data_IF_242258495984
#
_entry.id   IF_242258495984
#
_cell.length_a   1.000
_cell.length_b   1.000
_cell.length_c   1.000
_cell.angle_alpha   90.00
_cell.angle_beta   90.00
_cell.angle_gamma   90.00
#
_symmetry.space_group_name_H-M   'P 1'
#
loop_
_entity.id
_entity.type
_entity.pdbx_description
1 polymer ?
#
# COMPACT_ATOMS: atom_id res chain seq x y z
N UNK A 1 5.67 -19.26 8.89
CA UNK A 1 5.20 -19.01 7.35
C UNK A 1 4.26 -18.86 7.03
N UNK A 2 3.58 -17.68 6.64
CA UNK A 2 2.64 -17.36 6.45
C UNK A 2 2.01 -17.91 5.00
N UNK A 3 0.90 -18.76 4.59
CA UNK A 3 0.44 -18.93 3.32
C UNK A 3 0.13 -17.79 2.16
N UNK A 4 0.59 -17.73 1.43
CA UNK A 4 0.88 -17.11 0.45
C UNK A 4 -0.36 -16.63 0.07
N UNK A 5 -0.77 -15.55 -0.23
CA UNK A 5 -2.61 -15.05 -0.95
C UNK A 5 -2.35 -15.27 -2.61
N UNK A 6 -2.75 -16.56 -2.83
CA UNK A 6 -2.55 -16.48 -4.36
C UNK A 6 -4.28 -16.10 -4.70
N UNK A 7 -5.28 -15.93 -4.18
CA UNK A 7 -6.65 -15.94 -5.11
C UNK A 7 -6.75 -14.01 -5.24
N UNK A 8 -7.20 -13.94 -6.32
CA UNK A 8 -7.35 -12.80 -7.00
C UNK A 8 -8.24 -11.69 -6.05
N UNK A 9 -9.53 -12.16 -5.74
CA UNK A 9 -10.23 -11.38 -4.78
C UNK A 9 -9.65 -10.78 -3.16
N UNK A 10 -8.88 -12.13 -2.68
CA UNK A 10 -7.99 -11.87 -1.54
C UNK A 10 -6.59 -10.92 -1.73
N UNK A 11 -6.27 -10.99 -2.98
CA UNK A 11 -5.29 -10.00 -3.66
C UNK A 11 -5.55 -8.61 -3.66
N UNK A 12 -6.79 -8.16 -3.95
CA UNK A 12 -7.34 -7.22 -3.98
C UNK A 12 -8.02 -5.95 -3.12
N UNK A 13 -8.57 -7.18 -2.10
CA UNK A 13 -8.55 -7.04 -0.62
C UNK A 13 -7.94 -6.21 -0.12
N UNK A 14 -6.41 -7.26 0.19
CA UNK A 14 -5.21 -6.55 0.25
C UNK A 14 -5.09 -5.69 0.07
N UNK A 15 -4.39 -5.14 -1.30
CA UNK A 15 -4.47 -3.56 -1.86
C UNK A 15 -5.28 -2.34 -1.10
N UNK A 16 -6.59 -2.66 -0.79
CA UNK A 16 -7.48 -2.06 -0.67
C UNK A 16 -7.45 -1.53 0.50
N UNK A 17 -7.00 -2.49 1.76
CA UNK A 17 -7.31 -2.59 3.16
C UNK A 17 -5.35 -1.57 3.02
N UNK A 18 -4.83 -1.96 2.47
CA UNK A 18 -3.54 -0.88 2.71
C UNK A 18 -3.66 0.28 2.58
N UNK A 19 -4.34 0.87 0.86
CA UNK A 19 -4.54 1.75 0.49
C UNK A 19 -5.56 2.60 1.76
N UNK A 20 -6.41 2.08 2.36
CA UNK A 20 -7.07 2.41 3.16
C UNK A 20 -6.32 3.39 4.75
N UNK A 21 -5.28 2.23 4.75
CA UNK A 21 -4.20 2.15 6.33
C UNK A 21 -3.40 3.87 5.92
N UNK A 22 -2.81 4.12 4.43
CA UNK A 22 -2.19 5.00 3.90
C UNK A 22 -2.78 6.22 3.61
N UNK A 23 -4.23 6.64 3.49
CA UNK A 23 -5.08 7.27 3.76
C UNK A 23 -5.61 7.85 5.19
N UNK A 24 -5.64 6.84 6.13
CA UNK A 24 -5.70 7.19 7.20
C UNK A 24 -4.28 7.73 7.77
N UNK A 25 -3.07 7.66 7.38
CA UNK A 25 -2.05 7.93 7.78
C UNK A 25 -2.25 9.59 7.38
N UNK A 26 -2.35 9.74 5.89
CA UNK A 26 -2.34 11.08 5.47
C UNK A 26 -3.12 11.95 6.58
N UNK A 27 -4.60 11.72 6.65
CA UNK A 27 -5.50 12.36 7.61
C UNK A 27 -4.93 12.53 8.89
N UNK A 28 -4.46 11.94 9.27
CA UNK A 28 -4.05 12.44 10.44
C UNK A 28 -2.53 13.08 10.52
N UNK A 29 -2.31 13.12 9.68
CA UNK A 29 -1.19 14.12 9.70
C UNK A 29 -1.41 15.43 9.22
N UNK A 30 -1.05 16.54 10.31
CA UNK A 30 -0.86 17.99 10.46
C UNK A 30 0.10 18.90 9.49
N UNK A 31 -0.90 19.54 8.59
CA UNK A 31 0.30 20.31 7.45
C UNK A 31 1.34 20.90 8.01
N UNK A 32 1.00 21.87 9.30
CA UNK A 32 1.83 22.92 10.15
C UNK A 32 3.12 22.02 10.60
N UNK A 33 2.98 20.67 10.75
CA UNK A 33 3.88 19.80 11.59
C UNK A 33 4.96 19.01 10.60
N UNK A 34 4.28 18.87 9.40
CA UNK A 34 4.97 17.62 8.54
C UNK A 34 5.75 18.19 8.17
N UNK A 35 7.18 17.62 7.74
CA UNK A 35 8.60 17.47 6.94
C UNK A 35 8.31 16.90 6.06
N UNK A 36 9.96 17.38 5.71
CA UNK A 36 10.15 16.61 4.23
C UNK A 36 10.64 15.21 4.33
N UNK A 37 10.83 14.64 5.53
CA UNK A 37 10.94 13.29 5.69
C UNK A 37 9.77 12.69 5.82
N UNK A 38 8.89 12.73 6.40
CA UNK A 38 7.61 12.39 6.39
C UNK A 38 6.89 12.81 4.64
N UNK A 39 6.86 13.35 3.92
CA UNK A 39 7.01 13.32 2.36
C UNK A 39 7.22 11.81 2.17
N UNK A 40 8.58 11.82 2.42
CA UNK A 40 9.59 10.54 1.90
C UNK A 40 8.97 9.87 2.18
N UNK A 41 8.48 9.38 3.30
CA UNK A 41 8.05 8.25 4.12
C UNK A 41 6.51 7.78 3.47
N UNK A 42 5.78 8.81 3.17
CA UNK A 42 4.64 8.20 2.43
C UNK A 42 4.75 8.23 0.86
N UNK A 43 5.64 8.82 -0.06
CA UNK A 43 6.12 8.28 -1.09
C UNK A 43 6.59 6.65 -1.29
N UNK A 44 7.56 5.90 0.04
CA UNK A 44 7.60 5.08 0.18
C UNK A 44 6.99 3.89 0.02
N UNK A 45 5.57 4.38 1.14
CA UNK A 45 4.68 3.38 1.55
C UNK A 45 3.53 3.15 0.41
N UNK A 46 3.67 4.65 -0.73
CA UNK A 46 3.13 4.34 -1.72
C UNK A 46 3.47 3.24 -3.03
N UNK A 47 5.04 3.64 -3.01
CA UNK A 47 5.60 2.62 -3.99
C UNK A 47 6.06 1.52 -3.60
N UNK A 48 5.69 1.16 -2.23
CA UNK A 48 5.72 0.09 -1.62
C UNK A 48 4.17 -0.86 -2.17
N UNK A 49 3.19 -0.15 -2.35
CA UNK A 49 1.78 -0.92 -2.07
C UNK A 49 2.14 -0.67 -4.05
N UNK A 50 2.76 -0.16 -4.39
CA UNK A 50 2.80 -0.36 -6.10
C UNK A 50 3.72 -1.28 -6.08
N UNK A 51 4.84 -1.73 -5.46
CA UNK A 51 5.57 -3.21 -6.08
C UNK A 51 5.07 -4.23 -5.70
N UNK A 52 4.02 -4.11 -4.48
CA UNK A 52 2.63 -5.28 -4.24
C UNK A 52 1.53 -5.86 -5.12
N UNK A 53 1.04 -4.39 -5.99
CA UNK A 53 0.14 -4.86 -7.40
C UNK A 53 1.07 -5.38 -8.15
N UNK A 54 1.79 -4.62 -8.31
CA UNK A 54 2.86 -5.31 -9.73
C UNK A 54 3.28 -7.16 -9.55
N UNK A 55 3.23 -7.29 -8.20
CA UNK A 55 3.14 -9.05 -7.92
C UNK A 55 2.79 -9.53 -8.14
N UNK A 56 1.42 -8.88 -7.37
CA UNK A 56 -0.17 -9.92 -7.72
C UNK A 56 -0.25 -9.86 -9.01
N UNK A 57 -0.52 -8.67 -9.54
CA UNK A 57 -0.68 -8.54 -10.98
C UNK A 57 0.07 -9.58 -11.97
N UNK A 58 1.15 -10.12 -12.04
CA UNK A 58 2.01 -11.16 -12.47
C UNK A 58 0.78 -12.35 -12.27
N UNK A 59 0.59 -12.59 -11.34
CA UNK A 59 -0.26 -13.46 -10.80
C UNK A 59 -1.30 -13.62 -11.41
N UNK A 60 -2.16 -12.47 -11.55
CA UNK A 60 -3.50 -12.41 -12.57
C UNK A 60 -3.56 -12.65 -13.85
N UNK A 61 -1.84 -12.81 -14.57
CA UNK A 61 -2.08 -12.79 -15.88
C UNK A 61 -1.71 -14.28 -16.35
N UNK A 62 -2.20 -15.39 -15.70
CA UNK A 62 -2.25 -16.46 -16.23
C UNK A 62 -3.42 -17.00 -16.55
#
# INVERSE_FOLDING_TARGET
MGNAIHDKDSQISYLKNRLNMFLEVIDSMDPESTDLEDIDRLIEMIDDLEGKYERFRKDWKE
#
